data_IF_819228998696
#
_entry.id   IF_819228998696
#
_cell.length_a   1.000
_cell.length_b   1.000
_cell.length_c   1.000
_cell.angle_alpha   90.00
_cell.angle_beta   90.00
_cell.angle_gamma   90.00
#
_symmetry.space_group_name_H-M   'P 1'
#
loop_
_entity.id
_entity.type
_entity.pdbx_description
1 polymer ?
#
# COMPACT_ATOMS: atom_id res chain seq x y z
N UNK A 1 2.07 13.64 -10.52
CA UNK A 1 0.88 14.78 -11.40
C UNK A 1 -0.34 15.32 -10.81
N UNK A 2 -0.95 15.90 -11.09
CA UNK A 2 -2.00 16.88 -10.31
C UNK A 2 -3.01 17.20 -11.93
N UNK A 3 -4.80 16.76 -11.84
CA UNK A 3 -5.28 16.97 -12.52
C UNK A 3 -6.85 17.64 -12.15
N UNK A 4 -7.10 18.64 -12.85
CA UNK A 4 -7.81 19.98 -13.17
C UNK A 4 -8.97 19.81 -14.05
N UNK A 5 -10.28 20.20 -13.12
CA UNK A 5 -11.77 20.22 -14.05
C UNK A 5 -12.19 22.29 -12.99
N UNK A 6 -11.84 23.08 -13.99
CA UNK A 6 -12.50 23.96 -13.83
C UNK A 6 -11.49 24.87 -12.98
N UNK A 7 -10.48 24.66 -12.89
CA UNK A 7 -9.52 25.26 -11.72
C UNK A 7 -9.54 24.73 -10.28
N UNK A 8 -10.08 22.91 -10.28
CA UNK A 8 -10.09 22.41 -8.76
C UNK A 8 -9.14 21.18 -8.94
N UNK A 9 -8.72 20.59 -8.19
CA UNK A 9 -8.19 19.17 -8.24
C UNK A 9 -8.97 18.31 -8.47
N UNK A 10 -8.87 17.18 -9.24
CA UNK A 10 -10.36 16.06 -9.53
C UNK A 10 -9.40 15.06 -9.38
N UNK A 11 -7.96 14.96 -9.37
CA UNK A 11 -7.11 13.74 -9.11
C UNK A 11 -5.90 13.85 -9.17
N UNK A 12 -4.77 13.38 -8.53
CA UNK A 12 -3.41 13.02 -8.44
C UNK A 12 -2.99 11.73 -8.91
N UNK A 13 -2.16 11.97 -9.43
CA UNK A 13 -0.85 10.94 -9.97
C UNK A 13 0.25 11.08 -9.12
N UNK A 14 0.38 10.16 -7.48
CA UNK A 14 1.66 10.05 -7.17
C UNK A 14 2.53 9.76 -7.72
N UNK A 15 3.65 10.04 -9.36
CA UNK A 15 4.46 9.64 -9.65
C UNK A 15 5.33 9.97 -10.17
N UNK A 16 6.95 9.18 -10.64
CA UNK A 16 7.95 10.45 -11.33
C UNK A 16 8.21 9.68 -12.39
N UNK A 17 9.13 10.45 -13.20
CA UNK A 17 9.47 9.56 -14.43
C UNK A 17 11.10 9.78 -14.24
N UNK A 18 11.15 8.48 -14.31
CA UNK A 18 12.58 8.44 -14.03
C UNK A 18 13.43 7.45 -15.26
N UNK A 19 14.24 7.78 -16.10
CA UNK A 19 15.15 6.97 -16.91
C UNK A 19 14.13 6.54 -18.21
N UNK A 20 13.09 7.65 -18.90
CA UNK A 20 11.99 7.67 -19.42
C UNK A 20 10.70 6.26 -19.12
N UNK A 21 11.07 6.26 -17.97
CA UNK A 21 9.75 5.15 -16.88
C UNK A 21 8.93 5.97 -16.25
N UNK A 22 7.92 6.16 -16.28
CA UNK A 22 6.98 6.47 -14.78
C UNK A 22 6.68 5.20 -14.08
N UNK A 23 7.01 5.91 -12.81
CA UNK A 23 6.62 5.24 -11.32
C UNK A 23 6.44 5.60 -10.64
N UNK A 24 5.26 4.97 -9.66
CA UNK A 24 4.78 5.19 -8.13
C UNK A 24 5.81 5.80 -7.94
N UNK A 25 5.55 7.25 -6.80
CA UNK A 25 6.28 7.46 -6.10
C UNK A 25 6.49 6.51 -4.55
N UNK A 26 7.46 6.05 -4.24
CA UNK A 26 7.50 5.19 -3.24
C UNK A 26 8.76 4.24 -3.64
N UNK A 27 9.22 3.24 -2.33
CA UNK A 27 9.68 2.57 -3.08
C UNK A 27 9.08 0.79 -2.29
N UNK A 28 9.33 -0.39 -3.16
CA UNK A 28 8.71 -1.58 -2.98
C UNK A 28 9.78 -2.28 -1.76
N UNK A 29 10.16 -1.86 -1.28
CA UNK A 29 10.49 -2.35 0.12
C UNK A 29 9.95 -1.83 1.20
N UNK A 30 9.09 -0.49 1.42
CA UNK A 30 8.48 0.20 2.35
C UNK A 30 7.32 0.87 1.91
N UNK A 31 6.65 0.78 1.11
CA UNK A 31 5.83 1.25 0.64
C UNK A 31 4.72 0.45 0.05
N UNK A 32 3.15 0.45 0.70
CA UNK A 32 2.46 -1.19 1.00
C UNK A 32 1.42 -0.87 -0.79
N UNK A 33 1.36 0.15 -0.92
CA UNK A 33 0.20 0.19 -1.99
C UNK A 33 -0.09 1.92 -2.60
N UNK A 34 0.04 2.26 -3.46
CA UNK A 34 -0.27 3.52 -4.08
C UNK A 34 -0.61 3.44 -5.67
N UNK A 35 -1.98 4.08 -5.43
CA UNK A 35 -2.54 4.46 -6.90
C UNK A 35 -2.78 5.87 -6.90
N UNK A 36 -3.96 6.18 -8.41
CA UNK A 36 -4.16 7.31 -8.05
C UNK A 36 -5.16 7.44 -7.56
N UNK A 37 -4.90 8.66 -7.11
CA UNK A 37 -6.27 9.39 -5.98
C UNK A 37 -7.06 10.47 -6.90
N UNK A 38 -8.58 10.35 -6.90
CA UNK A 38 -9.40 10.66 -7.76
C UNK A 38 -10.94 11.09 -6.46
N UNK A 39 -11.78 11.94 -7.43
CA UNK A 39 -12.67 12.27 -7.06
C UNK A 39 -13.77 11.18 -7.89
N UNK A 40 -14.91 10.88 -7.06
CA UNK A 40 -16.06 9.92 -7.40
C UNK A 40 -16.21 10.24 -9.16
N UNK A 41 -16.34 9.67 -10.27
CA UNK A 41 -16.55 10.38 -11.58
C UNK A 41 -15.42 10.64 -12.60
N UNK A 42 -14.60 10.95 -12.15
CA UNK A 42 -13.23 11.44 -12.62
C UNK A 42 -12.74 10.38 -12.90
N UNK A 43 -12.38 9.30 -12.62
CA UNK A 43 -11.77 7.87 -12.61
C UNK A 43 -11.48 7.50 -14.28
N UNK A 44 -12.25 7.27 -15.28
CA UNK A 44 -12.03 7.19 -16.56
C UNK A 44 -11.22 7.99 -17.32
N UNK A 45 -11.99 9.14 -17.19
CA UNK A 45 -11.43 10.78 -17.25
C UNK A 45 -9.81 10.97 -17.15
N UNK A 46 -9.29 11.13 -16.06
CA UNK A 46 -8.04 11.12 -15.78
C UNK A 46 -7.29 10.11 -16.19
N UNK A 47 -7.65 8.76 -16.18
CA UNK A 47 -6.58 7.68 -16.96
C UNK A 47 -6.73 7.76 -18.27
N UNK A 48 -7.84 8.02 -19.06
CA UNK A 48 -7.46 8.37 -20.75
C UNK A 48 -6.29 9.67 -20.52
N UNK A 49 -6.24 10.43 -19.50
CA UNK A 49 -5.78 12.11 -19.80
C UNK A 49 -4.37 11.29 -19.61
N UNK A 50 -3.87 10.62 -18.67
CA UNK A 50 -2.79 10.40 -18.35
C UNK A 50 -1.79 8.89 -19.20
N UNK A 51 -2.99 7.93 -19.99
CA UNK A 51 -2.59 7.06 -21.13
C UNK A 51 -2.42 7.87 -22.21
N UNK A 52 -3.14 8.87 -22.48
CA UNK A 52 -2.60 10.05 -23.59
C UNK A 52 -1.22 10.81 -23.63
N UNK A 53 -1.00 11.00 -22.16
CA UNK A 53 0.48 11.45 -21.84
C UNK A 53 1.25 10.72 -21.59
N UNK A 54 1.45 9.16 -21.59
CA UNK A 54 2.15 7.71 -21.26
C UNK A 54 2.79 7.74 -23.19
N UNK A 55 1.95 7.40 -24.10
CA UNK A 55 1.79 7.16 -25.57
C UNK A 55 2.52 8.61 -26.12
N UNK A 56 2.23 9.82 -26.15
CA UNK A 56 2.85 10.14 -26.62
C UNK A 56 4.38 11.33 -26.24
N UNK A 57 4.73 10.48 -25.25
CA UNK A 57 6.21 11.04 -24.94
C UNK A 57 6.77 9.57 -24.81
N UNK A 58 6.15 8.79 -25.04
CA UNK A 58 6.84 7.23 -25.15
C UNK A 58 7.69 6.75 -24.21
N UNK A 59 6.84 6.71 -23.10
CA UNK A 59 7.50 6.80 -21.75
C UNK A 59 6.96 5.30 -21.69
N UNK A 60 7.63 4.52 -20.48
CA UNK A 60 7.59 2.83 -20.37
C UNK A 60 6.68 3.40 -18.89
N UNK A 61 6.35 2.42 -18.71
CA UNK A 61 5.43 2.21 -17.01
C UNK A 61 5.82 0.70 -16.35
N UNK A 62 6.20 1.68 -15.41
CA UNK A 62 6.22 0.30 -14.35
C UNK A 62 5.78 1.11 -12.75
N UNK A 63 4.76 0.60 -12.50
CA UNK A 63 4.10 1.06 -11.63
C UNK A 63 3.62 -0.45 -10.57
N UNK A 64 4.08 -0.05 -9.82
CA UNK A 64 4.00 -0.96 -8.55
C UNK A 64 4.13 -0.06 -6.99
N UNK A 65 3.51 -0.44 -6.00
CA UNK A 65 2.84 -1.79 -6.02
C UNK A 65 1.07 -0.63 -6.02
N UNK A 66 0.57 -2.00 -6.55
CA UNK A 66 -1.19 -1.46 -7.13
C UNK A 66 -2.27 -2.62 -6.54
N UNK A 67 -3.37 -2.03 -6.34
CA UNK A 67 -4.50 -2.91 -5.72
C UNK A 67 -4.89 -3.74 -7.24
N UNK A 68 -5.14 -4.95 -6.62
CA UNK A 68 -5.68 -5.95 -7.86
C UNK A 68 -6.94 -5.32 -8.48
N UNK A 69 -8.02 -4.71 -7.61
CA UNK A 69 -9.14 -4.02 -8.48
C UNK A 69 -9.29 -2.33 -8.44
N UNK A 70 -8.23 -2.42 -9.06
CA UNK A 70 -7.64 -0.44 -8.98
C UNK A 70 -8.03 -0.69 -10.38
N UNK A 71 -8.77 0.81 -10.95
CA UNK A 71 -9.27 1.01 -12.26
C UNK A 71 -8.17 1.31 -13.36
N UNK A 72 -7.06 1.98 -12.72
CA UNK A 72 -5.84 1.81 -13.81
C UNK A 72 -5.79 0.72 -14.48
N UNK A 73 -5.46 -0.52 -13.56
CA UNK A 73 -5.30 -1.81 -14.56
C UNK A 73 -6.22 -2.16 -15.28
N UNK A 74 -7.59 -1.59 -15.11
CA UNK A 74 -8.55 -2.23 -16.13
C UNK A 74 -8.50 -1.31 -17.91
N UNK A 75 -8.57 -0.26 -17.02
CA UNK A 75 -8.27 1.19 -18.43
C UNK A 75 -6.46 0.79 -19.38
N UNK A 76 -5.55 0.90 -18.35
CA UNK A 76 -4.51 0.79 -18.89
C UNK A 76 -4.35 -0.59 -19.83
N UNK A 77 -5.17 -1.80 -19.98
CA UNK A 77 -5.10 -2.79 -20.47
C UNK A 77 -5.70 -2.55 -21.71
N UNK A 78 -6.89 -1.44 -22.13
CA UNK A 78 -7.93 -1.22 -23.03
C UNK A 78 -7.01 0.10 -23.94
N UNK A 79 -6.32 1.06 -23.11
CA UNK A 79 -6.01 2.13 -23.88
C UNK A 79 -4.02 1.95 -24.30
N UNK A 80 -3.70 1.22 -23.40
CA UNK A 80 -1.79 1.14 -23.78
C UNK A 80 -1.45 -0.29 -24.43
N UNK A 81 -0.76 -0.04 -25.35
CA UNK A 81 -0.32 -1.35 -26.18
C UNK A 81 0.77 -2.01 -25.13
N UNK A 82 0.56 -3.59 -25.15
CA UNK A 82 1.80 -4.33 -24.70
C UNK A 82 1.78 -3.70 -22.75
N UNK A 83 0.73 -3.82 -22.32
CA UNK A 83 0.58 -3.74 -20.87
C UNK A 83 0.50 -4.87 -20.41
N UNK A 84 1.79 -5.53 -19.62
CA UNK A 84 1.50 -6.71 -18.52
C UNK A 84 1.19 -6.43 -17.16
N UNK A 85 0.87 -7.69 -16.46
CA UNK A 85 0.03 -7.03 -15.35
C UNK A 85 0.63 -8.76 -14.66
N UNK A 86 1.46 -8.29 -13.38
CA UNK A 86 1.84 -9.34 -12.33
C UNK A 86 1.40 -9.70 -11.31
N UNK A 87 0.80 -10.50 -10.91
CA UNK A 87 0.55 -10.84 -9.22
C UNK A 87 1.77 -10.79 -8.36
N UNK A 88 2.18 -9.36 -7.71
CA UNK A 88 3.23 -10.07 -7.19
C UNK A 88 2.99 -10.72 -5.22
N UNK A 89 2.04 -10.44 -4.60
CA UNK A 89 2.16 -10.57 -2.92
C UNK A 89 0.05 -10.24 -3.06
N UNK A 90 0.14 -10.89 -1.69
CA UNK A 90 -1.32 -11.23 -1.38
C UNK A 90 -1.72 -9.78 -0.42
N UNK A 91 -2.61 -8.84 -0.50
CA UNK A 91 -3.04 -7.73 1.02
C UNK A 91 -4.39 -8.15 1.09
N UNK A 92 -4.23 -8.89 3.01
CA UNK A 92 -5.57 -9.23 3.44
C UNK A 92 -5.96 -8.09 3.86
N UNK A 93 -7.17 -8.11 3.12
CA UNK A 93 -8.10 -7.15 4.07
C UNK A 93 -9.05 -7.68 4.96
N UNK A 94 -9.52 -6.80 6.21
CA UNK A 94 -10.46 -6.91 7.18
C UNK A 94 -11.14 -5.84 7.19
N UNK A 95 -12.35 -5.92 6.76
CA UNK A 95 -13.86 -5.31 7.05
C UNK A 95 -13.79 -5.08 8.64
N UNK A 96 -13.86 -4.22 9.17
CA UNK A 96 -13.82 -3.83 10.18
C UNK A 96 -15.24 -3.93 11.31
N UNK A 97 -15.63 -4.77 12.38
CA UNK A 97 -17.16 -4.84 12.51
C UNK A 97 -17.38 -3.18 13.77
N UNK A 98 -18.69 -2.85 13.58
CA UNK A 98 -18.69 -1.72 14.41
C UNK A 98 -18.79 -1.86 15.93
N UNK A 99 -18.44 -2.98 16.09
CA UNK A 99 -18.48 -3.46 17.40
C UNK A 99 -17.23 -4.72 17.75
N UNK A 100 -16.36 -4.77 19.11
CA UNK A 100 -15.50 -6.06 19.28
C UNK A 100 -16.36 -7.24 19.71
N UNK A 101 -17.57 -7.11 20.04
CA UNK A 101 -18.63 -8.62 20.18
C UNK A 101 -18.80 -8.75 18.47
N UNK A 102 -19.23 -7.97 17.35
CA UNK A 102 -19.38 -8.82 16.54
C UNK A 102 -18.17 -9.02 15.83
N UNK A 103 -16.86 -8.08 15.61
CA UNK A 103 -15.45 -8.89 15.51
C UNK A 103 -15.33 -10.61 15.92
N UNK A 104 -15.55 -10.82 17.56
CA UNK A 104 -15.08 -11.70 17.89
C UNK A 104 -16.38 -12.75 17.80
N UNK A 105 -17.78 -12.49 17.02
CA UNK A 105 -18.49 -13.78 16.88
C UNK A 105 -18.71 -13.59 15.03
N UNK A 106 -17.67 -13.01 14.15
CA UNK A 106 -17.09 -13.36 12.78
C UNK A 106 -16.39 -14.42 13.05
N UNK A 107 -15.34 -14.45 14.00
CA UNK A 107 -14.28 -15.37 14.28
C UNK A 107 -14.50 -16.57 14.22
N UNK A 108 -14.07 -17.74 13.42
CA UNK A 108 -14.65 -19.23 13.96
C UNK A 108 -13.94 -19.94 15.41
N UNK A 109 -14.90 -20.54 15.70
CA UNK A 109 -14.26 -20.84 17.29
C UNK A 109 -12.91 -21.24 17.53
N UNK A 110 -12.19 -21.78 17.34
CA UNK A 110 -11.10 -21.87 16.84
C UNK A 110 -10.04 -20.76 17.36
N UNK A 111 -10.23 -19.75 16.22
CA UNK A 111 -9.71 -18.37 16.47
C UNK A 111 -10.52 -17.39 17.76
N UNK A 112 -11.59 -17.52 17.73
CA UNK A 112 -11.98 -16.98 18.75
C UNK A 112 -11.71 -17.71 20.47
N UNK A 113 -11.29 -18.87 20.70
CA UNK A 113 -11.06 -19.23 21.83
C UNK A 113 -9.00 -18.78 21.80
N UNK A 114 -8.44 -19.05 20.69
CA UNK A 114 -7.07 -18.47 20.55
C UNK A 114 -6.89 -17.12 21.61
N UNK A 115 -7.54 -16.06 20.50
CA UNK A 115 -7.77 -15.01 20.95
C UNK A 115 -7.81 -14.36 22.16
N UNK A 116 -8.79 -15.05 22.79
CA UNK A 116 -9.43 -15.32 24.05
C UNK A 116 -8.21 -15.74 25.07
N UNK A 117 -7.85 -16.81 24.95
CA UNK A 117 -6.16 -17.63 25.61
C UNK A 117 -5.11 -16.29 25.81
N UNK A 118 -5.00 -15.64 24.65
CA UNK A 118 -3.90 -14.66 24.09
C UNK A 118 -4.07 -13.45 24.97
N UNK A 119 -5.14 -12.90 25.52
CA UNK A 119 -5.95 -11.80 26.21
C UNK A 119 -5.55 -12.09 27.72
N UNK A 120 -6.26 -12.98 27.71
CA UNK A 120 -5.72 -13.82 29.63
C UNK A 120 -3.92 -13.63 29.80
N UNK A 121 -3.26 -14.27 28.68
CA UNK A 121 -2.11 -14.03 28.89
C UNK A 121 -1.12 -12.69 29.16
N UNK A 122 -1.67 -12.02 28.16
CA UNK A 122 -1.65 -10.50 28.10
C UNK A 122 -1.94 -10.41 29.37
N UNK A 123 -2.62 -10.16 30.46
CA UNK A 123 -3.12 -9.42 31.55
C UNK A 123 -1.83 -9.25 31.96
N UNK A 124 -1.98 -8.26 32.54
CA UNK A 124 -0.60 -7.48 33.28
C UNK A 124 0.69 -6.90 32.09
N UNK A 125 0.14 -6.69 31.17
CA UNK A 125 1.20 -6.08 29.77
C UNK A 125 0.27 -4.95 29.89
N UNK A 126 1.22 -3.42 29.64
CA UNK A 126 0.89 -2.23 29.72
C UNK A 126 0.99 -2.13 28.22
N UNK A 127 -0.21 -1.59 27.74
CA UNK A 127 0.12 -1.21 26.51
C UNK A 127 1.06 0.55 26.49
N UNK A 128 1.68 0.83 25.50
CA UNK A 128 1.97 2.00 25.67
C UNK A 128 2.40 2.85 24.25
N UNK A 129 2.02 3.47 24.07
CA UNK A 129 2.32 4.24 22.87
C UNK A 129 3.71 5.22 22.68
N UNK A 130 4.92 4.56 21.88
CA UNK A 130 5.65 5.15 21.22
C UNK A 130 5.99 5.59 20.61
N UNK A 131 6.61 6.96 21.08
CA UNK A 131 7.02 8.42 19.79
C UNK A 131 8.16 7.78 18.92
N UNK A 132 8.58 8.32 17.53
CA UNK A 132 9.40 7.76 16.55
C UNK A 132 10.76 7.86 17.16
N UNK A 133 10.99 8.49 18.02
CA UNK A 133 12.53 8.66 18.70
C UNK A 133 13.03 6.83 19.06
N UNK A 134 11.78 6.37 19.90
CA UNK A 134 11.68 5.24 20.18
C UNK A 134 12.16 3.71 18.99
N UNK A 135 11.75 4.21 17.38
CA UNK A 135 12.16 3.38 17.09
C UNK A 135 13.03 1.96 16.33
N UNK A 136 13.95 2.38 17.14
CA UNK A 136 15.20 1.22 17.61
C UNK A 136 14.78 0.10 18.61
N UNK A 137 13.79 0.52 19.45
CA UNK A 137 13.21 -0.72 20.09
C UNK A 137 12.54 -1.67 18.87
N UNK A 138 11.94 -1.26 17.71
CA UNK A 138 10.99 -2.19 16.93
C UNK A 138 12.12 -2.69 16.11
N UNK A 139 13.31 -2.01 15.78
CA UNK A 139 14.41 -2.99 15.13
C UNK A 139 14.92 -3.96 15.50
N UNK A 140 15.16 -3.79 17.06
CA UNK A 140 15.41 -4.99 17.91
C UNK A 140 14.30 -5.89 18.14
N UNK A 141 12.96 -5.70 17.98
CA UNK A 141 12.02 -6.47 18.61
C UNK A 141 12.02 -8.05 17.07
N UNK A 142 11.76 -7.09 15.78
CA UNK A 142 12.03 -7.19 14.53
C UNK A 142 12.94 -8.09 14.37
N UNK A 143 14.47 -7.60 14.34
CA UNK A 143 15.63 -8.81 14.42
C UNK A 143 15.96 -9.57 15.36
N UNK A 144 14.93 -9.87 16.52
CA UNK A 144 15.30 -10.29 17.13
C UNK A 144 13.85 -11.84 17.08
N UNK A 145 12.85 -11.59 16.49
CA UNK A 145 11.93 -12.13 16.10
C UNK A 145 12.02 -13.43 14.95
N UNK A 146 13.25 -13.35 14.00
CA UNK A 146 13.36 -13.85 12.66
C UNK A 146 14.49 -13.52 11.96
N UNK A 147 15.10 -14.66 11.19
CA UNK A 147 16.34 -13.98 10.52
C UNK A 147 15.93 -13.16 9.20
N UNK A 148 15.09 -13.36 8.62
CA UNK A 148 14.40 -12.65 7.26
C UNK A 148 14.30 -10.86 7.91
N UNK A 149 13.35 -11.00 9.27
CA UNK A 149 13.21 -9.68 9.28
C UNK A 149 14.86 -8.67 9.79
N UNK A 150 15.62 -10.24 10.06
CA UNK A 150 16.98 -9.16 10.76
C UNK A 150 17.49 -8.92 9.04
N UNK A 151 17.70 -9.72 8.25
CA UNK A 151 18.00 -9.44 6.57
C UNK A 151 17.10 -8.72 6.00
N UNK A 152 16.34 -7.82 6.07
CA UNK A 152 15.67 -7.37 5.55
C UNK A 152 15.57 -5.43 6.59
N UNK A 153 16.38 -5.67 7.81
CA UNK A 153 16.99 -4.48 8.60
C UNK A 153 18.56 -4.26 8.51
N UNK A 154 18.84 -3.48 7.38
CA UNK A 154 19.69 -3.02 6.45
C UNK A 154 20.21 -1.76 7.03
N UNK A 155 21.15 -1.00 6.83
CA UNK A 155 21.63 0.10 7.03
C UNK A 155 20.49 1.23 6.76
N UNK A 156 20.72 1.65 5.11
CA UNK A 156 19.36 2.03 4.19
C UNK A 156 17.97 2.15 4.89
N UNK A 157 17.30 0.55 5.33
CA UNK A 157 15.97 0.37 5.77
C UNK A 157 15.68 1.45 6.88
N UNK A 158 16.95 1.02 8.03
CA UNK A 158 16.64 2.04 9.27
C UNK A 158 17.21 3.12 9.35
N UNK A 159 17.94 3.89 8.14
CA UNK A 159 18.02 5.36 7.94
C UNK A 159 16.66 5.70 7.82
N UNK A 160 15.79 5.07 6.73
CA UNK A 160 14.55 5.58 6.12
C UNK A 160 13.51 5.54 7.16
N UNK A 161 13.39 5.26 8.08
CA UNK A 161 12.51 4.88 9.25
C UNK A 161 12.80 5.74 10.17
N UNK A 162 14.35 6.24 10.40
CA UNK A 162 14.54 7.32 11.21
C UNK A 162 14.37 9.05 10.88
#
# INVERSE_FOLDING_TARGET
MVFQQNDKPVGIFPAIIENGTLKFLGNERVTDIVDIIYAPGYERQIIEELACFIISRDLRIDLFPLEGDSPLIECFLELIPDVMIEQTDLCPLLSLPGSWEDYLNNLNGKLRHELRRKLRKANGVEMRSMEPEHISILFELMSNSDKNKKRFLTSDVREFFR
#
